data_IF_507332010732
#
_entry.id   IF_507332010732
#
_cell.length_a   1.000
_cell.length_b   1.000
_cell.length_c   1.000
_cell.angle_alpha   90.00
_cell.angle_beta   90.00
_cell.angle_gamma   90.00
#
_symmetry.space_group_name_H-M   'P 1'
#
loop_
_entity.id
_entity.type
_entity.pdbx_description
1 polymer ?
#
# COMPACT_ATOMS: atom_id res chain seq x y z
N UNK A 1 -16.00 2.59 -13.93
CA UNK A 1 -15.71 2.63 -12.51
C UNK A 1 -14.07 2.98 -12.51
N UNK A 2 -14.00 4.57 -11.59
CA UNK A 2 -12.48 4.42 -11.10
C UNK A 2 -12.36 3.98 -9.73
N UNK A 3 -11.59 3.42 -9.12
CA UNK A 3 -11.34 2.88 -7.97
C UNK A 3 -10.04 3.28 -7.15
N UNK A 4 -10.16 3.84 -6.45
CA UNK A 4 -8.70 4.48 -5.91
C UNK A 4 -8.26 2.71 -4.72
N UNK A 5 -7.23 2.73 -4.43
CA UNK A 5 -6.74 1.16 -3.95
C UNK A 5 -5.92 1.93 -2.62
N UNK A 6 -6.44 1.27 -1.66
CA UNK A 6 -5.44 1.55 0.00
C UNK A 6 -5.32 0.85 0.41
N UNK A 7 -3.43 0.90 0.17
CA UNK A 7 -2.73 -0.33 1.27
C UNK A 7 -2.46 0.48 2.34
N UNK A 8 -2.91 -0.43 3.44
CA UNK A 8 -2.31 0.38 4.68
C UNK A 8 -1.09 -0.35 5.13
N UNK A 9 0.05 0.01 5.10
CA UNK A 9 1.38 -0.74 5.86
C UNK A 9 1.83 -0.33 7.02
N UNK A 10 1.18 0.51 7.85
CA UNK A 10 1.60 0.93 8.88
C UNK A 10 1.29 0.51 9.84
N UNK A 11 1.86 0.00 10.80
CA UNK A 11 1.66 -0.80 11.94
C UNK A 11 2.53 -2.65 11.62
N UNK A 12 2.47 -2.96 9.94
CA UNK A 12 2.42 -4.03 9.79
C UNK A 12 3.87 -4.43 10.43
N UNK A 13 4.60 -3.78 10.13
CA UNK A 13 6.21 -3.64 9.96
C UNK A 13 6.67 -3.56 11.97
N UNK A 14 6.11 -3.03 12.35
CA UNK A 14 6.17 -3.03 14.21
C UNK A 14 5.84 -4.35 14.56
N UNK A 15 4.43 -5.04 13.79
CA UNK A 15 4.43 -5.70 14.38
C UNK A 15 5.50 -7.27 14.23
N UNK A 16 5.68 -7.19 13.17
CA UNK A 16 6.39 -8.75 12.75
C UNK A 16 7.69 -8.47 11.93
N UNK A 17 8.24 -7.08 12.66
CA UNK A 17 9.57 -6.58 12.04
C UNK A 17 9.27 -6.22 10.91
N UNK A 18 10.35 -5.55 10.38
CA UNK A 18 10.14 -4.93 8.68
C UNK A 18 10.29 -5.99 7.87
N UNK A 19 10.04 -7.21 8.16
CA UNK A 19 10.12 -8.33 7.19
C UNK A 19 9.04 -8.80 6.41
N UNK A 20 8.15 -8.23 6.79
CA UNK A 20 6.58 -9.07 6.46
C UNK A 20 6.24 -8.74 5.24
N UNK A 21 6.63 -7.57 4.99
CA UNK A 21 6.17 -6.86 3.83
C UNK A 21 7.07 -7.10 2.39
N UNK A 22 8.52 -7.12 3.02
CA UNK A 22 9.71 -7.81 2.31
C UNK A 22 9.87 -8.98 1.76
N UNK A 23 9.31 -10.20 2.69
CA UNK A 23 9.36 -11.46 2.33
C UNK A 23 8.87 -12.04 1.19
N UNK A 24 9.97 -12.34 0.46
CA UNK A 24 9.63 -12.99 -1.00
C UNK A 24 8.57 -13.51 -1.05
N UNK A 25 7.88 -13.71 -2.14
CA UNK A 25 7.16 -14.87 -3.04
C UNK A 25 7.00 -15.19 -4.40
N UNK A 26 7.82 -15.99 -4.43
CA UNK A 26 8.10 -16.37 -6.06
C UNK A 26 9.23 -15.07 -6.62
N UNK A 27 9.89 -14.69 -5.51
CA UNK A 27 11.27 -13.83 -5.97
C UNK A 27 11.08 -12.48 -5.73
N UNK A 28 9.47 -11.95 -4.80
CA UNK A 28 9.22 -10.42 -5.13
C UNK A 28 8.37 -10.53 -3.89
N UNK A 29 8.89 -9.54 -3.21
CA UNK A 29 8.76 -8.62 -2.05
C UNK A 29 6.81 -8.52 -2.04
N UNK A 30 6.42 -9.31 -0.70
CA UNK A 30 5.31 -9.78 -0.32
C UNK A 30 4.28 -7.88 -0.93
N UNK A 31 4.77 -7.02 -0.81
CA UNK A 31 4.05 -5.66 -0.85
C UNK A 31 3.96 -5.48 -2.48
N UNK A 32 4.94 -5.77 -3.11
CA UNK A 32 5.16 -5.34 -4.50
C UNK A 32 4.35 -6.75 -5.08
N UNK A 33 3.90 -7.63 -4.69
CA UNK A 33 3.03 -8.52 -5.27
C UNK A 33 1.38 -8.09 -5.47
N UNK A 34 1.25 -7.33 -4.09
CA UNK A 34 0.03 -7.18 -3.87
C UNK A 34 -0.39 -6.12 -4.75
N UNK A 35 0.48 -5.25 -5.02
CA UNK A 35 0.36 -3.52 -6.35
C UNK A 35 0.63 -4.31 -7.11
N UNK A 36 1.35 -5.24 -7.60
CA UNK A 36 1.00 -6.00 -9.09
C UNK A 36 -0.14 -6.67 -9.08
N UNK A 37 -1.09 -6.98 -8.23
CA UNK A 37 -2.28 -7.83 -8.66
C UNK A 37 -3.22 -6.70 -9.06
N UNK A 38 -3.15 -5.23 -8.15
CA UNK A 38 -3.96 -4.37 -8.45
C UNK A 38 -3.69 -3.74 -9.79
N UNK A 39 -2.26 -3.62 -9.81
CA UNK A 39 -2.18 -2.60 -11.11
C UNK A 39 -3.04 -3.33 -12.27
N UNK A 40 -3.07 -4.97 -12.51
CA UNK A 40 -3.78 -5.41 -13.91
C UNK A 40 -5.19 -5.50 -14.01
N UNK A 41 -5.69 -4.78 -13.08
CA UNK A 41 -7.35 -4.84 -12.91
C UNK A 41 -7.24 -3.49 -13.61
N UNK A 42 -8.20 -2.96 -14.57
CA UNK A 42 -8.41 -1.99 -15.65
C UNK A 42 -9.23 -1.23 -14.77
N UNK A 43 -10.26 -1.25 -14.21
CA UNK A 43 -10.80 -0.24 -13.06
C UNK A 43 -10.45 0.60 -11.97
N UNK A 44 -8.84 -0.12 -11.42
CA UNK A 44 -8.13 0.78 -10.78
C UNK A 44 -7.49 1.67 -11.40
N UNK A 45 -7.56 3.13 -10.98
CA UNK A 45 -6.79 3.82 -11.37
C UNK A 45 -5.88 4.51 -10.83
N UNK A 46 -6.20 4.56 -9.53
CA UNK A 46 -5.04 5.02 -8.16
C UNK A 46 -4.57 4.17 -7.80
N UNK A 47 -3.37 3.75 -7.12
CA UNK A 47 -2.97 2.95 -5.74
C UNK A 47 -2.47 3.91 -5.03
N UNK A 48 -3.04 3.91 -3.72
CA UNK A 48 -1.67 4.42 -2.63
C UNK A 48 -1.48 3.53 -1.36
N UNK A 49 -0.09 3.64 -1.43
CA UNK A 49 0.58 2.72 -0.45
C UNK A 49 0.36 3.51 0.84
N UNK A 50 -0.02 3.54 2.07
CA UNK A 50 0.07 4.20 3.46
C UNK A 50 1.57 3.64 4.26
N UNK A 51 2.36 4.07 4.30
CA UNK A 51 3.60 3.27 5.52
C UNK A 51 3.58 4.02 6.80
N UNK A 52 4.64 3.46 7.33
CA UNK A 52 4.53 3.68 8.78
C UNK A 52 4.81 4.93 9.11
N UNK A 53 4.84 5.37 10.28
CA UNK A 53 4.83 6.62 10.60
C UNK A 53 6.51 6.97 11.48
N UNK A 54 6.73 8.25 11.41
CA UNK A 54 7.75 8.78 11.80
C UNK A 54 9.28 8.46 11.18
N UNK A 55 9.95 7.62 12.00
CA UNK A 55 11.38 7.47 11.38
C UNK A 55 11.15 6.13 10.66
N UNK A 56 10.10 5.26 10.87
CA UNK A 56 10.15 4.29 10.32
C UNK A 56 9.64 4.06 8.63
N UNK A 57 8.67 5.41 8.14
CA UNK A 57 8.74 5.80 7.01
C UNK A 57 10.25 5.86 6.27
N UNK A 58 10.85 6.82 6.75
CA UNK A 58 12.20 7.15 5.85
C UNK A 58 12.73 5.86 5.30
N UNK A 59 13.11 4.58 6.62
CA UNK A 59 13.59 3.03 6.05
C UNK A 59 12.71 2.73 4.88
N UNK A 60 10.91 2.22 5.07
CA UNK A 60 10.19 2.25 4.29
C UNK A 60 10.18 3.01 2.73
N UNK A 61 10.46 3.89 2.62
CA UNK A 61 10.69 4.55 1.54
C UNK A 61 11.95 4.41 1.23
N UNK A 62 13.02 3.68 1.77
CA UNK A 62 14.42 3.88 1.09
C UNK A 62 13.85 2.36 0.51
N UNK A 63 13.32 1.29 1.33
CA UNK A 63 13.13 0.50 0.62
C UNK A 63 11.99 0.25 -1.02
N UNK A 64 11.12 0.89 -0.44
CA UNK A 64 10.09 0.46 -1.87
C UNK A 64 9.72 1.54 -2.24
N UNK A 65 10.21 2.96 -2.46
CA UNK A 65 9.68 3.97 -2.81
C UNK A 65 9.94 3.63 -4.43
N UNK A 66 11.33 3.40 -5.12
CA UNK A 66 11.65 3.31 -6.66
C UNK A 66 10.47 1.59 -7.04
N UNK A 67 10.29 0.99 -6.65
CA UNK A 67 9.64 0.18 -7.07
C UNK A 67 8.20 0.39 -7.21
N UNK A 68 7.47 0.88 -6.32
CA UNK A 68 6.52 1.51 -6.09
C UNK A 68 5.89 2.60 -7.17
N UNK A 69 6.85 3.58 -6.95
CA UNK A 69 7.10 4.68 -8.30
C UNK A 69 6.78 4.22 -9.93
N UNK A 70 7.47 2.77 -10.11
CA UNK A 70 7.79 2.11 -11.28
C UNK A 70 6.26 1.68 -11.33
N UNK A 71 5.37 1.42 -10.68
CA UNK A 71 4.13 0.93 -10.70
C UNK A 71 3.23 2.15 -10.50
N UNK A 72 3.50 3.29 -10.50
CA UNK A 72 2.77 4.49 -10.57
C UNK A 72 2.00 4.39 -9.20
N UNK A 73 2.59 3.80 -8.01
CA UNK A 73 2.11 3.75 -6.93
C UNK A 73 2.20 5.27 -5.87
N UNK A 74 1.10 5.22 -5.32
CA UNK A 74 1.72 6.99 -4.38
C UNK A 74 1.92 6.11 -2.85
N UNK A 75 3.27 7.10 -2.60
CA UNK A 75 3.66 6.52 -1.25
C UNK A 75 3.34 7.53 -0.43
N UNK A 76 2.57 7.64 0.46
CA UNK A 76 2.03 8.72 2.02
C UNK A 76 2.67 7.98 3.02
N UNK A 77 2.82 8.55 4.11
CA UNK A 77 3.04 8.51 5.27
C UNK A 77 1.82 8.19 6.30
N UNK A 78 1.64 6.90 6.70
CA UNK A 78 0.47 6.66 7.80
C UNK A 78 0.65 8.00 8.98
N UNK A 79 -0.68 7.30 10.09
CA UNK A 79 -0.68 8.01 11.29
C UNK A 79 0.04 6.71 12.45
N UNK A 80 0.06 7.13 13.44
CA UNK A 80 1.01 6.74 14.47
C UNK A 80 -0.07 5.76 15.49
N UNK A 81 -1.26 6.20 15.67
CA UNK A 81 -2.02 5.39 16.53
C UNK A 81 -3.40 4.10 15.93
N UNK A 82 -3.63 4.56 14.95
CA UNK A 82 -3.87 3.02 14.31
C UNK A 82 -4.39 3.15 13.37
N UNK A 83 -5.04 1.74 12.62
CA UNK A 83 -5.33 2.35 10.94
C UNK A 83 -6.57 2.88 10.58
N UNK A 84 -7.07 3.24 11.42
CA UNK A 84 -8.40 4.54 11.05
C UNK A 84 -7.43 5.58 10.58
N UNK A 85 -6.01 5.89 11.75
CA UNK A 85 -6.19 7.27 11.72
C UNK A 85 -4.68 7.01 9.83
N UNK A 86 -4.44 5.61 9.78
CA UNK A 86 -3.95 5.90 8.61
C UNK A 86 -4.72 5.83 7.30
N UNK A 87 -5.58 5.24 7.06
CA UNK A 87 -6.51 5.34 6.06
C UNK A 87 -6.81 6.63 6.01
N UNK A 88 -7.23 7.45 6.85
CA UNK A 88 -7.99 8.94 6.98
C UNK A 88 -6.61 10.07 6.28
N UNK A 89 -5.45 9.58 6.61
CA UNK A 89 -4.38 10.30 6.13
C UNK A 89 -4.16 10.28 4.44
N UNK A 90 -4.75 8.96 4.21
CA UNK A 90 -4.69 8.16 2.75
C UNK A 90 -5.63 8.40 1.71
N UNK A 91 -6.92 8.94 2.71
CA UNK A 91 -7.93 9.32 1.55
C UNK A 91 -8.05 10.60 1.44
N UNK A 92 -6.87 11.51 2.58
CA UNK A 92 -6.79 12.44 1.29
C UNK A 92 -6.38 13.15 0.17
N UNK A 93 -5.61 11.93 -0.34
CA UNK A 93 -4.99 11.73 -1.79
C UNK A 93 -5.40 11.22 -2.86
N UNK A 94 -6.99 10.67 -2.05
CA UNK A 94 -7.84 9.89 -2.93
C UNK A 94 -8.28 10.93 -4.31
N UNK A 95 -8.14 10.41 -6.10
CA UNK A 95 -8.36 11.49 -6.76
C UNK A 95 -9.93 11.98 -6.61
N UNK A 96 -9.98 12.81 -7.00
CA UNK A 96 -11.68 13.64 -7.07
C UNK A 96 -12.06 12.46 -8.21
N UNK A 97 -11.92 12.22 -9.41
CA UNK A 97 -12.81 11.46 -9.95
C UNK A 97 -12.88 10.01 -9.79
N UNK A 98 -12.52 9.00 -8.18
CA UNK A 98 -12.76 8.11 -7.93
C UNK A 98 -13.99 7.92 -7.97
N UNK A 99 -14.34 6.92 -7.79
CA UNK A 99 -16.14 6.64 -7.55
C UNK A 99 -16.12 5.39 -6.53
N UNK A 100 -15.09 4.81 -6.41
CA UNK A 100 -15.14 3.93 -5.42
C UNK A 100 -13.57 3.71 -4.70
N UNK A 101 -13.56 3.82 -3.59
CA UNK A 101 -12.46 3.31 -2.73
C UNK A 101 -12.37 1.97 -2.20
N UNK A 102 -11.05 1.45 -2.08
CA UNK A 102 -11.12 -0.33 -1.59
C UNK A 102 -10.06 0.20 -0.75
N UNK A 103 -9.93 -0.61 0.67
CA UNK A 103 -9.07 -1.05 1.39
C UNK A 103 -8.74 -2.33 1.65
N UNK A 104 -7.56 -2.36 1.18
CA UNK A 104 -6.69 -4.06 1.26
C UNK A 104 -5.55 -3.91 1.87
N UNK A 105 -5.54 -4.68 3.13
CA UNK A 105 -4.65 -4.92 4.03
C UNK A 105 -3.17 -5.15 2.90
N UNK A 106 -1.86 -4.16 3.30
CA UNK A 106 -0.83 -4.91 2.41
C UNK A 106 -0.16 -6.18 2.41
N UNK A 107 -0.55 -6.35 3.44
CA UNK A 107 0.01 -7.33 4.08
C UNK A 107 -0.22 -8.89 2.99
N UNK A 108 -0.95 -8.35 2.80
CA UNK A 108 -1.93 -10.09 2.17
C UNK A 108 -2.08 -9.72 0.82
N UNK A 109 -1.51 -10.60 0.01
CA UNK A 109 -1.53 -10.56 -1.29
C UNK A 109 -3.19 -10.88 -1.67
N UNK A 110 -3.14 -10.49 -3.17
CA UNK A 110 -4.58 -10.20 -3.76
C UNK A 110 -5.16 -11.29 -4.25
N UNK A 111 -6.25 -12.31 -3.34
CA UNK A 111 -6.68 -13.43 -3.69
C UNK A 111 -7.44 -13.56 -5.24
N UNK A 112 -7.41 -12.68 -5.66
CA UNK A 112 -8.61 -12.79 -6.74
C UNK A 112 -8.62 -13.90 -7.95
N UNK A 113 -7.42 -14.69 -7.53
CA UNK A 113 -7.03 -15.59 -8.62
C UNK A 113 -8.49 -16.48 -8.17
N UNK A 114 -8.67 -16.33 -7.34
CA UNK A 114 -9.79 -17.05 -7.15
C UNK A 114 -11.44 -16.57 -8.08
#
# INVERSE_FOLDING_TARGET
MNVTVILPAAGVSARFGSDKLSCDLGGRPLLVRTVEAFTRRPEVQQIIVAGPAGDAFEAFQDRFAAVLGFHGVLLVMGGHRDRWETVSLALQHVAENATHVAIHDAARPCLSTA
#
